data_IF_748484725572
#
_entry.id   IF_748484725572
#
_cell.length_a   1.000
_cell.length_b   1.000
_cell.length_c   1.000
_cell.angle_alpha   90.00
_cell.angle_beta   90.00
_cell.angle_gamma   90.00
#
_symmetry.space_group_name_H-M   'P 1'
#
loop_
_entity.id
_entity.type
_entity.pdbx_description
1 polymer ?
#
# COMPACT_ATOMS: atom_id res chain seq x y z
N UNK A 1 -1.38 -14.44 -5.44
CA UNK A 1 -3.13 -13.64 -6.12
C UNK A 1 -3.77 -13.93 -4.99
N UNK A 2 -4.10 -13.06 -4.11
CA UNK A 2 -4.56 -12.91 -3.20
C UNK A 2 -6.27 -12.93 -2.98
N UNK A 3 -7.04 -12.76 -4.48
CA UNK A 3 -8.25 -13.04 -4.41
C UNK A 3 -8.41 -13.84 -5.92
N UNK A 4 -9.31 -13.93 -6.52
CA UNK A 4 -10.16 -14.46 -7.60
C UNK A 4 -10.98 -13.36 -8.32
N UNK A 5 -11.52 -12.40 -7.62
CA UNK A 5 -12.03 -11.17 -8.97
C UNK A 5 -11.35 -10.55 -9.52
N UNK A 6 -11.89 -10.88 -10.58
CA UNK A 6 -11.12 -9.45 -11.93
C UNK A 6 -11.37 -8.10 -11.69
N UNK A 7 -10.74 -7.39 -12.11
CA UNK A 7 -10.55 -5.72 -11.86
C UNK A 7 -12.14 -5.54 -12.31
N UNK A 8 -11.94 -5.94 -13.62
CA UNK A 8 -13.34 -5.69 -14.50
C UNK A 8 -14.59 -5.59 -14.09
N UNK A 9 -14.86 -7.12 -13.25
CA UNK A 9 -15.70 -7.74 -11.98
C UNK A 9 -16.19 -6.34 -10.88
N UNK A 10 -15.09 -6.56 -10.08
CA UNK A 10 -15.09 -5.29 -8.96
C UNK A 10 -15.66 -4.17 -9.31
N UNK A 11 -14.83 -3.13 -10.07
CA UNK A 11 -15.31 -2.05 -10.95
C UNK A 11 -16.80 -2.32 -10.97
N UNK A 12 -17.15 -3.41 -12.13
CA UNK A 12 -18.94 -3.54 -12.11
C UNK A 12 -19.90 -3.39 -10.85
N UNK A 13 -19.60 -4.02 -10.17
CA UNK A 13 -20.30 -4.76 -9.06
C UNK A 13 -19.87 -3.38 -7.87
N UNK A 14 -18.62 -2.69 -8.01
CA UNK A 14 -19.10 -1.24 -7.23
C UNK A 14 -19.66 -0.04 -7.67
N UNK A 15 -20.06 -0.25 -9.41
CA UNK A 15 -20.62 0.69 -9.89
C UNK A 15 -22.48 0.40 -9.82
N UNK A 16 -23.07 -1.00 -9.62
CA UNK A 16 -23.77 -1.76 -9.47
C UNK A 16 -24.57 -1.45 -8.02
N UNK A 17 -23.36 -1.37 -6.89
CA UNK A 17 -23.70 -1.18 -5.30
C UNK A 17 -24.25 0.75 -5.39
N UNK A 18 -23.76 1.53 -6.20
CA UNK A 18 -24.40 2.81 -6.26
C UNK A 18 -23.13 3.42 -6.00
N UNK A 19 -21.62 3.13 -5.68
CA UNK A 19 -20.07 3.65 -5.45
C UNK A 19 -20.01 4.51 -7.09
N UNK A 20 -19.59 5.93 -6.62
CA UNK A 20 -19.19 7.13 -7.34
C UNK A 20 -18.06 6.61 -8.37
N UNK A 21 -17.00 6.22 -7.32
CA UNK A 21 -15.24 5.04 -7.81
C UNK A 21 -15.13 4.06 -6.87
N UNK A 22 -14.09 3.46 -7.57
CA UNK A 22 -13.41 2.44 -6.87
C UNK A 22 -11.77 2.69 -7.18
N UNK A 23 -11.18 2.50 -6.00
CA UNK A 23 -9.59 2.53 -6.11
C UNK A 23 -9.11 1.23 -6.49
N UNK A 24 -7.79 0.81 -7.62
CA UNK A 24 -7.41 -0.15 -7.68
C UNK A 24 -5.71 -0.38 -7.35
N UNK A 25 -5.43 -1.02 -6.15
CA UNK A 25 -4.27 -1.02 -5.66
C UNK A 25 -3.82 -2.05 -5.66
N UNK A 26 -3.37 -3.28 -6.86
CA UNK A 26 -2.70 -4.52 -6.35
C UNK A 26 -1.73 -3.90 -5.96
N UNK A 27 -0.80 -5.08 -5.36
CA UNK A 27 0.45 -5.19 -4.75
C UNK A 27 1.46 -4.99 -5.49
N UNK A 28 2.42 -3.73 -5.39
CA UNK A 28 3.86 -3.43 -6.29
C UNK A 28 3.31 -3.73 -7.78
N UNK A 29 2.08 -3.84 -8.21
CA UNK A 29 1.93 -4.01 -9.81
C UNK A 29 0.74 -3.27 -10.16
N UNK A 30 0.46 -2.70 -11.37
CA UNK A 30 -0.71 -1.81 -12.35
C UNK A 30 -1.12 -2.50 -13.44
N UNK A 31 -1.06 -3.58 -13.20
CA UNK A 31 -1.23 -5.00 -14.18
C UNK A 31 -2.88 -4.63 -14.92
N UNK A 32 -3.78 -4.30 -13.76
CA UNK A 32 -5.28 -4.52 -14.00
C UNK A 32 -6.10 -3.25 -14.15
N UNK A 33 -4.67 -2.43 -14.35
CA UNK A 33 -5.71 -0.96 -14.70
C UNK A 33 -5.87 -0.85 -16.37
N UNK A 34 -5.84 -1.92 -17.22
CA UNK A 34 -6.26 -1.72 -18.55
C UNK A 34 -7.98 -2.22 -18.47
N UNK A 35 -7.98 -3.42 -17.67
CA UNK A 35 -9.73 -4.25 -17.54
C UNK A 35 -10.20 -3.16 -16.29
N UNK A 36 -9.69 -2.46 -15.94
CA UNK A 36 -10.69 -1.20 -14.59
C UNK A 36 -10.78 -0.56 -15.45
N UNK A 37 -10.17 0.27 -16.52
CA UNK A 37 -10.29 0.86 -17.84
C UNK A 37 -11.29 0.56 -18.67
N UNK A 38 -11.76 -0.68 -19.12
CA UNK A 38 -12.52 -0.72 -19.98
C UNK A 38 -13.79 -1.21 -19.21
N UNK A 39 -14.01 -1.48 -18.25
CA UNK A 39 -15.12 -1.62 -17.50
C UNK A 39 -15.54 -0.18 -17.64
N UNK A 40 -14.98 0.69 -16.83
CA UNK A 40 -15.25 1.95 -16.86
C UNK A 40 -15.94 2.63 -18.08
N UNK A 41 -15.67 2.85 -19.20
CA UNK A 41 -15.55 2.77 -20.65
C UNK A 41 -16.93 2.41 -20.91
N UNK A 42 -17.18 0.99 -20.44
CA UNK A 42 -18.45 0.38 -20.67
C UNK A 42 -19.59 0.91 -19.87
N UNK A 43 -19.44 1.43 -18.40
CA UNK A 43 -20.19 1.80 -17.79
C UNK A 43 -20.59 3.22 -18.94
N UNK A 44 -19.45 3.69 -18.72
CA UNK A 44 -19.97 5.36 -19.57
C UNK A 44 -20.47 5.73 -20.68
N UNK A 45 -20.33 4.56 -21.48
CA UNK A 45 -20.80 4.19 -22.92
C UNK A 45 -22.54 4.02 -22.63
N UNK A 46 -22.96 3.67 -21.56
CA UNK A 46 -24.07 3.24 -21.25
C UNK A 46 -25.19 4.46 -20.28
N UNK A 47 -24.17 5.17 -20.44
CA UNK A 47 -24.81 6.12 -19.79
C UNK A 47 -24.54 6.74 -18.29
N UNK A 48 -24.08 5.39 -17.28
CA UNK A 48 -23.15 5.33 -16.52
C UNK A 48 -22.03 6.73 -16.05
N UNK A 49 -22.32 7.09 -14.71
CA UNK A 49 -21.03 7.91 -14.47
C UNK A 49 -19.86 7.39 -13.46
N UNK A 50 -18.70 6.85 -13.66
CA UNK A 50 -17.94 5.66 -12.80
C UNK A 50 -16.69 6.65 -13.03
N UNK A 51 -15.81 6.37 -11.86
CA UNK A 51 -14.63 6.26 -11.53
C UNK A 51 -13.49 5.19 -11.24
N UNK A 52 -12.31 4.98 -11.93
CA UNK A 52 -11.43 4.37 -10.95
C UNK A 52 -10.19 5.46 -10.80
N UNK A 53 -9.67 5.07 -9.56
CA UNK A 53 -8.33 5.51 -9.19
C UNK A 53 -7.62 4.78 -9.00
N UNK A 54 -6.67 5.06 -9.98
CA UNK A 54 -5.54 4.26 -10.12
C UNK A 54 -4.65 4.44 -8.93
N UNK A 55 -4.04 3.68 -8.42
CA UNK A 55 -2.81 3.31 -6.98
C UNK A 55 -2.00 1.98 -7.10
N UNK A 56 -1.24 2.31 -6.54
CA UNK A 56 -0.01 0.88 -5.57
C UNK A 56 -0.62 0.36 -4.55
N UNK A 57 -0.78 -0.38 -4.20
CA UNK A 57 -0.10 -0.80 -2.88
C UNK A 57 1.28 -1.46 -3.05
N UNK A 58 2.14 -0.49 -2.61
CA UNK A 58 3.48 -0.60 -2.70
C UNK A 58 4.41 -1.54 -1.62
N UNK A 59 5.18 -2.04 -1.43
CA UNK A 59 6.47 -2.37 -0.75
C UNK A 59 7.22 -1.17 -0.35
N UNK A 60 6.89 -0.97 0.60
CA UNK A 60 7.35 0.70 1.08
C UNK A 60 9.27 0.46 2.03
N UNK A 61 10.01 0.99 1.78
CA UNK A 61 11.24 1.12 2.37
C UNK A 61 11.38 2.54 2.83
N UNK A 62 11.87 3.20 3.78
CA UNK A 62 11.99 3.86 4.46
C UNK A 62 14.15 4.13 4.24
N UNK A 63 14.51 4.14 3.39
CA UNK A 63 15.75 4.49 3.12
C UNK A 63 16.69 5.48 3.42
N UNK A 64 16.17 6.57 4.11
CA UNK A 64 16.01 7.86 4.28
C UNK A 64 16.52 7.70 5.94
N UNK A 65 15.72 6.75 6.72
CA UNK A 65 16.31 6.89 8.12
C UNK A 65 16.50 5.64 8.60
N UNK A 66 17.19 4.58 7.54
CA UNK A 66 17.28 3.66 7.99
C UNK A 66 18.18 2.85 6.66
N UNK A 67 19.45 2.50 7.15
CA UNK A 67 20.46 2.05 6.62
C UNK A 67 20.05 0.35 6.04
N UNK A 68 19.39 0.49 4.79
CA UNK A 68 19.08 -0.66 3.94
C UNK A 68 20.20 -1.30 2.89
N UNK A 69 20.90 -0.15 2.28
CA UNK A 69 21.90 -0.62 1.57
C UNK A 69 22.41 -1.64 1.04
N UNK A 70 23.06 -2.65 2.37
CA UNK A 70 23.75 -3.52 2.03
C UNK A 70 23.01 -5.03 2.38
N UNK A 71 21.77 -4.62 2.53
CA UNK A 71 20.79 -6.07 3.26
C UNK A 71 20.69 -6.62 2.29
N UNK A 72 20.35 -8.02 2.45
CA UNK A 72 19.66 -8.88 1.22
C UNK A 72 18.72 -8.45 1.79
N UNK A 73 17.67 -9.87 0.86
CA UNK A 73 15.71 -9.89 0.77
C UNK A 73 15.95 -10.06 1.86
N UNK A 74 15.82 -11.14 2.65
CA UNK A 74 15.45 -11.24 4.09
C UNK A 74 15.84 -10.19 5.40
N UNK A 75 16.78 -9.50 5.16
CA UNK A 75 17.13 -8.64 6.10
C UNK A 75 16.06 -7.41 5.51
N UNK A 76 16.03 -6.87 4.76
CA UNK A 76 15.02 -5.42 4.08
C UNK A 76 13.67 -6.20 4.35
N UNK A 77 13.06 -7.76 4.43
CA UNK A 77 12.18 -7.69 4.53
C UNK A 77 11.53 -7.29 6.09
N UNK A 78 12.41 -7.07 7.20
CA UNK A 78 11.93 -6.43 8.42
C UNK A 78 11.72 -4.69 7.93
N UNK A 79 12.18 -4.02 7.29
CA UNK A 79 12.10 -2.36 7.05
C UNK A 79 11.14 -2.27 5.87
N UNK A 80 10.23 -3.48 5.75
CA UNK A 80 9.06 -3.32 4.88
C UNK A 80 8.09 -3.03 5.01
N UNK A 81 7.87 -2.21 4.60
CA UNK A 81 5.63 -1.79 4.83
C UNK A 81 4.97 -1.70 3.59
N UNK A 82 3.81 -1.79 3.65
CA UNK A 82 2.55 -1.95 3.12
C UNK A 82 2.25 0.18 2.82
N UNK A 83 2.19 0.40 1.77
CA UNK A 83 1.89 1.74 1.84
C UNK A 83 1.04 1.98 0.18
N UNK A 84 0.08 2.58 0.56
CA UNK A 84 -1.00 3.12 -0.70
C UNK A 84 -0.36 4.35 -1.12
N UNK A 85 -0.17 3.77 -2.74
CA UNK A 85 0.00 5.49 -3.61
C UNK A 85 -1.45 5.69 -4.46
N UNK A 86 -1.71 6.34 -4.00
CA UNK A 86 -2.49 6.78 -5.36
C UNK A 86 -2.24 8.21 -6.21
N UNK A 87 -3.17 8.19 -7.33
CA UNK A 87 -2.63 8.57 -8.51
C UNK A 87 -3.77 10.24 -8.03
N UNK A 88 -3.83 11.53 -8.46
CA UNK A 88 -4.08 12.35 -8.50
C UNK A 88 -4.68 13.01 -10.03
N UNK A 89 -3.28 13.09 -10.31
CA UNK A 89 -3.33 13.63 -12.30
C UNK A 89 -2.53 12.78 -12.63
N UNK A 90 -2.28 13.48 -13.55
CA UNK A 90 -1.37 12.88 -15.11
C UNK A 90 -0.06 12.75 -14.65
N UNK A 91 0.42 13.84 -13.70
CA UNK A 91 1.67 13.63 -13.46
C UNK A 91 1.96 12.57 -12.10
N UNK A 92 1.14 12.69 -11.04
CA UNK A 92 0.92 11.14 -10.82
C UNK A 92 1.22 10.11 -11.93
N UNK A 93 0.21 9.52 -12.39
CA UNK A 93 0.26 8.62 -13.15
C UNK A 93 1.84 8.26 -13.62
N UNK A 94 2.39 9.51 -14.59
CA UNK A 94 3.38 9.12 -15.07
C UNK A 94 4.96 8.84 -13.82
N UNK A 95 4.52 9.69 -12.60
CA UNK A 95 5.56 8.87 -11.47
C UNK A 95 5.69 7.69 -10.59
N UNK A 96 3.78 7.25 -10.40
CA UNK A 96 3.61 6.01 -10.03
C UNK A 96 4.43 5.26 -11.03
N UNK A 97 3.75 5.13 -12.60
CA UNK A 97 4.94 3.98 -13.67
C UNK A 97 6.71 4.01 -13.36
N UNK A 98 6.94 5.00 -12.99
CA UNK A 98 8.32 5.49 -12.89
C UNK A 98 8.59 4.75 -11.31
N UNK A 99 8.07 4.97 -10.07
CA UNK A 99 8.35 4.33 -8.83
C UNK A 99 7.73 2.83 -9.46
N UNK A 100 7.06 2.08 -10.34
CA UNK A 100 6.90 0.72 -10.10
C UNK A 100 7.86 -0.03 -10.69
N UNK A 101 8.38 0.82 -12.29
CA UNK A 101 9.38 0.87 -12.99
C UNK A 101 10.78 -0.04 -12.57
N UNK A 102 11.44 1.84 -11.55
CA UNK A 102 12.25 1.61 -10.43
C UNK A 102 12.45 0.29 -9.52
N UNK A 103 11.24 0.02 -8.79
CA UNK A 103 10.88 -1.38 -7.72
C UNK A 103 11.43 -2.53 -8.44
N UNK A 104 11.41 -2.57 -9.93
CA UNK A 104 10.82 -3.87 -10.25
C UNK A 104 12.36 -3.87 -11.17
N UNK A 105 13.19 -2.96 -11.67
CA UNK A 105 14.48 -2.74 -12.02
C UNK A 105 15.98 -2.74 -11.53
N UNK A 106 15.45 -2.02 -10.73
CA UNK A 106 16.60 -1.48 -9.59
C UNK A 106 16.59 -1.82 -8.41
N UNK A 107 15.31 -1.99 -7.47
CA UNK A 107 15.32 -2.28 -6.60
C UNK A 107 14.51 -3.72 -5.88
N UNK A 108 14.49 -4.50 -6.89
CA UNK A 108 13.79 -6.01 -6.52
C UNK A 108 14.81 -6.94 -5.84
N UNK A 109 13.72 -7.26 -4.36
CA UNK A 109 15.04 -7.85 -3.33
C UNK A 109 13.74 -9.01 -2.99
N UNK A 110 13.28 -9.99 -3.62
CA UNK A 110 12.15 -10.95 -3.42
C UNK A 110 10.92 -10.29 -3.69
N UNK A 111 10.50 -8.70 -3.80
CA UNK A 111 9.48 -7.61 -3.85
C UNK A 111 9.93 -6.59 -4.67
N UNK A 112 9.11 -6.05 -5.00
CA UNK A 112 9.44 -4.54 -5.70
C UNK A 112 9.81 -3.78 -4.71
N UNK A 113 10.62 -2.93 -4.18
CA UNK A 113 10.41 -1.94 -3.45
C UNK A 113 10.66 -0.63 -3.91
N UNK A 114 9.64 -0.34 -3.07
CA UNK A 114 9.48 1.68 -2.93
C UNK A 114 10.38 2.42 -2.19
N UNK A 115 11.45 2.88 -2.58
CA UNK A 115 13.03 3.30 -1.61
C UNK A 115 11.96 4.94 -1.32
N UNK A 116 12.00 4.73 0.15
CA UNK A 116 11.46 6.61 0.12
C UNK A 116 12.44 7.67 -0.33
N UNK A 117 13.48 7.73 -0.38
CA UNK A 117 14.32 8.78 -1.28
C UNK A 117 13.81 8.55 -2.50
N UNK A 118 13.41 7.84 -3.48
CA UNK A 118 13.02 8.01 -4.80
C UNK A 118 11.53 8.03 -4.74
N UNK A 119 10.80 8.23 -3.97
CA UNK A 119 9.48 8.42 -3.89
C UNK A 119 8.94 9.90 -3.55
N UNK A 120 10.30 10.51 -2.81
CA UNK A 120 9.94 11.84 -2.34
C UNK A 120 10.23 12.24 -3.61
N UNK A 121 11.42 12.48 -4.63
CA UNK A 121 11.56 12.98 -5.65
C UNK A 121 10.39 12.88 -6.72
N UNK A 122 9.59 11.89 -6.79
CA UNK A 122 8.66 11.21 -7.33
C UNK A 122 7.12 11.96 -6.81
N UNK A 123 7.19 12.48 -5.74
CA UNK A 123 5.64 12.64 -5.20
C UNK A 123 4.41 13.53 -5.36
N UNK A 124 4.96 14.67 -6.28
CA UNK A 124 4.36 15.40 -7.41
C UNK A 124 3.06 14.58 -7.91
N UNK A 125 2.11 14.84 -7.72
CA UNK A 125 0.74 14.73 -8.03
C UNK A 125 0.29 12.70 -7.39
N UNK A 126 0.95 12.36 -6.39
CA UNK A 126 0.69 11.45 -5.44
C UNK A 126 0.08 11.61 -4.28
N UNK A 127 -1.02 10.65 -3.89
CA UNK A 127 -0.94 10.47 -2.38
C UNK A 127 -1.20 8.99 -1.99
N UNK A 128 -0.69 9.40 -0.36
CA UNK A 128 0.17 8.23 -0.19
C UNK A 128 -1.16 8.24 1.35
N UNK A 129 -1.39 6.51 1.13
CA UNK A 129 -2.02 6.44 2.53
C UNK A 129 -1.19 5.41 3.57
N UNK A 130 -1.80 5.27 4.52
CA UNK A 130 -0.81 4.34 5.78
C UNK A 130 -1.02 2.94 5.41
N UNK A 131 -1.90 2.59 4.65
CA UNK A 131 -2.09 0.84 4.56
C UNK A 131 -2.55 0.24 5.14
N UNK A 132 -2.15 -1.10 5.53
CA UNK A 132 -3.21 -2.03 6.64
C UNK A 132 -2.52 -1.89 7.95
N UNK A 133 -2.89 -3.29 8.62
CA UNK A 133 -1.83 -4.09 9.63
C UNK A 133 -0.25 -3.99 8.97
N UNK A 134 0.11 -3.94 7.78
CA UNK A 134 1.58 -4.17 7.50
C UNK A 134 2.13 -2.70 7.19
N UNK A 135 0.96 -1.73 7.41
CA UNK A 135 2.04 -0.36 7.09
C UNK A 135 2.82 0.16 8.22
N UNK A 136 3.50 0.99 7.58
CA UNK A 136 4.76 1.55 9.00
C UNK A 136 4.11 2.07 10.41
N UNK A 137 2.87 3.07 10.25
CA UNK A 137 2.59 3.46 11.24
C UNK A 137 1.57 2.64 12.53
N UNK A 138 0.83 1.43 11.73
CA UNK A 138 0.47 0.60 12.57
C UNK A 138 1.42 -0.52 13.39
N UNK A 139 2.41 -1.07 12.82
CA UNK A 139 3.37 -1.82 12.96
C UNK A 139 4.47 -0.91 14.38
N UNK A 140 4.44 0.29 13.98
CA UNK A 140 4.87 1.43 14.83
C UNK A 140 4.10 1.51 16.24
N UNK A 141 2.68 1.50 16.01
CA UNK A 141 1.60 1.66 17.18
C UNK A 141 1.75 0.34 18.04
N UNK A 142 2.37 -0.91 17.00
CA UNK A 142 2.57 -2.21 17.92
C UNK A 142 3.22 -2.32 18.47
N UNK A 143 4.83 -1.74 18.29
CA UNK A 143 6.28 -2.13 18.82
C UNK A 143 6.45 -0.95 19.62
N UNK A 144 5.06 -0.12 20.18
CA UNK A 144 4.79 0.98 21.23
C UNK A 144 6.15 1.58 20.91
N UNK A 145 6.04 2.29 19.69
CA UNK A 145 6.92 3.41 19.34
C UNK A 145 6.90 4.70 19.71
N UNK A 146 7.59 5.52 20.70
CA UNK A 146 7.39 6.82 21.27
C UNK A 146 6.21 7.61 20.53
N UNK A 147 5.36 8.45 20.82
CA UNK A 147 4.60 9.25 20.64
C UNK A 147 5.31 10.12 18.90
N UNK A 148 6.57 10.80 19.68
CA UNK A 148 6.97 11.57 18.15
C UNK A 148 7.14 11.03 17.51
N UNK A 149 7.97 9.57 17.26
CA UNK A 149 8.19 8.78 16.29
C UNK A 149 6.57 8.30 15.41
N UNK A 150 5.50 8.20 15.88
CA UNK A 150 4.34 7.94 15.82
C UNK A 150 4.00 9.28 15.03
N UNK A 151 3.89 10.82 15.26
CA UNK A 151 3.32 11.88 15.11
C UNK A 151 4.46 11.72 13.77
N UNK A 152 5.89 11.18 13.64
CA UNK A 152 6.42 11.77 12.62
C UNK A 152 6.69 10.88 11.49
N UNK A 153 6.08 9.48 11.98
CA UNK A 153 5.44 8.70 10.92
C UNK A 153 4.17 8.94 10.18
N UNK A 154 3.43 9.59 11.06
CA UNK A 154 1.87 9.70 10.56
C UNK A 154 1.86 11.18 9.55
N UNK A 155 2.67 12.05 9.68
CA UNK A 155 2.87 13.26 9.17
C UNK A 155 3.27 12.68 7.86
N UNK A 156 4.17 11.61 7.18
CA UNK A 156 4.55 11.48 5.83
C UNK A 156 3.03 11.26 4.59
N UNK A 157 1.92 10.66 5.55
CA UNK A 157 0.64 9.87 4.53
C UNK A 157 -0.31 11.40 4.69
N UNK A 158 -0.64 11.60 3.79
CA UNK A 158 -1.95 12.26 3.00
C UNK A 158 -2.92 12.18 4.13
N UNK A 159 -3.50 10.42 3.87
CA UNK A 159 -4.20 10.37 4.71
C UNK A 159 -3.73 8.69 5.68
N UNK A 160 -4.72 8.38 6.73
CA UNK A 160 -4.61 7.56 7.79
C UNK A 160 -5.53 6.95 7.41
N UNK A 161 -5.56 5.39 7.40
CA UNK A 161 -6.67 4.07 6.90
C UNK A 161 -7.28 3.48 8.33
N UNK A 162 -7.97 3.02 8.70
CA UNK A 162 -8.84 2.56 10.26
C UNK A 162 -9.02 0.92 9.38
N UNK A 163 -9.11 -0.12 9.81
CA UNK A 163 -9.55 -0.96 9.58
C UNK A 163 -10.44 -1.58 9.88
N UNK A 164 -11.49 -2.41 9.50
CA UNK A 164 -12.87 -2.94 10.25
C UNK A 164 -12.43 -3.86 11.57
N UNK A 165 -12.73 -4.03 12.49
CA UNK A 165 -12.21 -4.72 13.81
C UNK A 165 -12.02 -6.40 13.01
N UNK A 166 -12.97 -6.51 12.67
CA UNK A 166 -13.10 -8.34 12.16
C UNK A 166 -11.74 -8.31 11.18
N UNK A 167 -11.37 -7.48 10.18
CA UNK A 167 -9.70 -7.59 9.84
C UNK A 167 -8.85 -7.90 10.70
N UNK A 168 -8.57 -7.14 11.88
CA UNK A 168 -7.14 -7.47 12.92
C UNK A 168 -7.85 -8.40 14.05
N UNK A 169 -8.59 -8.93 13.73
CA UNK A 169 -9.31 -9.53 15.06
C UNK A 169 -8.88 -10.80 15.62
N UNK A 170 -8.01 -11.59 14.49
CA UNK A 170 -6.68 -12.18 14.66
C UNK A 170 -5.68 -11.72 15.53
N UNK A 171 -5.42 -10.68 15.59
CA UNK A 171 -3.99 -9.93 16.13
C UNK A 171 -4.37 -10.04 17.56
N UNK A 172 -5.72 -9.97 17.77
CA UNK A 172 -6.39 -9.99 19.64
C UNK A 172 -5.93 -11.27 20.13
N UNK A 173 -6.44 -12.34 19.43
CA UNK A 173 -6.20 -13.68 19.47
C UNK A 173 -4.89 -14.12 19.77
N UNK A 174 -4.39 -14.51 21.35
CA UNK A 174 -3.20 -14.77 21.89
C UNK A 174 -2.29 -16.04 21.10
N UNK A 175 -2.88 -16.75 20.24
CA UNK A 175 -1.96 -17.46 19.44
C UNK A 175 -1.36 -16.97 18.16
N UNK A 176 -1.56 -15.55 17.84
CA UNK A 176 -1.27 -15.34 16.72
C UNK A 176 -0.56 -14.18 17.06
N UNK A 177 -0.21 -13.77 18.20
CA UNK A 177 0.89 -12.31 18.67
C UNK A 177 1.47 -13.20 19.95
N UNK A 178 2.11 -14.11 20.11
CA UNK A 178 3.36 -14.41 21.04
C UNK A 178 3.49 -13.23 22.12
N UNK A 179 3.10 -13.00 23.05
CA UNK A 179 3.62 -11.53 23.94
C UNK A 179 5.00 -11.52 23.55
N UNK A 180 5.80 -10.49 23.34
CA UNK A 180 6.71 -10.06 23.50
C UNK A 180 7.82 -10.22 24.78
N UNK A 181 7.43 -9.91 25.80
CA UNK A 181 7.68 -10.80 27.35
C UNK A 181 8.22 -12.25 26.97
N UNK A 182 7.08 -12.93 26.51
CA UNK A 182 7.72 -14.38 26.55
C UNK A 182 9.15 -14.88 26.06
N UNK A 183 9.47 -14.34 25.02
CA UNK A 183 10.86 -14.22 24.58
C UNK A 183 12.25 -13.83 25.81
N UNK A 184 12.13 -12.91 27.10
CA UNK A 184 13.17 -12.41 27.41
C UNK A 184 13.03 -13.77 28.94
N UNK A 185 12.16 -14.52 29.23
CA UNK A 185 12.38 -15.37 30.66
C UNK A 185 12.80 -16.75 30.01
N UNK A 186 13.49 -17.00 28.92
CA UNK A 186 13.63 -18.59 28.97
C UNK A 186 13.43 -19.58 30.07
N UNK A 187 11.89 -19.73 30.37
CA UNK A 187 11.03 -20.64 30.75
C UNK A 187 9.95 -21.76 30.13
#
# INVERSE_FOLDING_TARGET
KDAVSSADAIVRQAYEWGHKAIAITDHGVVQAYPAAAGAVKAIRKSGGDFKVIYGVESYFVDDVNNDVKDLNAKQTAKFRYHQIILVKNLTGLKNLYKLVSEAHLHDFRGKPLTMRSKLDKLREGLILGSACEQGELYRAIIDEKPEEELLRIADYYDYLEIQPLGNNAFMVRESSYPDKKDKKTGA
#
